data_IF_862642682549
#
_entry.id   IF_862642682549
#
_cell.length_a   1.000
_cell.length_b   1.000
_cell.length_c   1.000
_cell.angle_alpha   90.00
_cell.angle_beta   90.00
_cell.angle_gamma   90.00
#
_symmetry.space_group_name_H-M   'P 1'
#
loop_
_entity.id
_entity.type
_entity.pdbx_description
1 polymer ?
#
# COMPACT_ATOMS: atom_id res chain seq x y z
N UNK A 1 2.52 23.54 23.31
CA UNK A 1 1.22 22.40 22.99
C UNK A 1 1.87 21.40 23.99
N UNK A 2 0.72 20.71 24.62
CA UNK A 2 1.21 18.93 24.87
C UNK A 2 0.54 17.84 24.40
N UNK A 3 1.46 17.27 23.77
CA UNK A 3 1.11 16.15 22.82
C UNK A 3 0.39 15.29 23.79
N UNK A 4 -1.14 14.85 23.32
CA UNK A 4 -1.97 13.66 24.12
C UNK A 4 -1.14 12.47 23.96
N UNK A 5 -1.38 11.47 24.86
CA UNK A 5 -0.67 10.42 24.76
C UNK A 5 -1.10 9.53 23.20
N UNK A 6 -2.63 9.95 23.60
CA UNK A 6 -4.02 9.03 22.69
C UNK A 6 -3.30 9.41 20.96
N UNK A 7 -3.13 11.00 20.82
CA UNK A 7 -2.70 11.35 19.64
C UNK A 7 -1.58 10.81 19.21
N UNK A 8 -0.38 10.58 19.67
CA UNK A 8 0.98 9.93 19.64
C UNK A 8 0.77 9.18 18.88
N UNK A 9 -0.15 8.26 19.43
CA UNK A 9 0.10 6.43 19.58
C UNK A 9 -0.89 6.66 18.01
N UNK A 10 -2.17 7.28 18.00
CA UNK A 10 -2.62 6.98 16.76
C UNK A 10 -1.79 7.23 15.26
N UNK A 11 -1.54 8.61 15.56
CA UNK A 11 -0.36 9.16 14.31
C UNK A 11 0.79 7.97 14.23
N UNK A 12 1.63 7.39 15.11
CA UNK A 12 2.40 6.47 14.77
C UNK A 12 1.32 5.23 13.93
N UNK A 13 0.62 4.79 14.88
CA UNK A 13 -0.23 3.63 13.65
C UNK A 13 -0.68 4.11 12.30
N UNK A 14 -0.70 5.37 12.24
CA UNK A 14 -1.56 5.62 10.54
C UNK A 14 -0.10 5.81 10.21
N UNK A 15 1.00 6.04 10.86
CA UNK A 15 2.07 6.39 9.62
C UNK A 15 2.74 4.94 9.68
N UNK A 16 2.38 4.06 9.81
CA UNK A 16 3.13 2.85 9.71
C UNK A 16 2.43 2.25 8.86
N UNK A 17 0.71 3.06 8.96
CA UNK A 17 0.41 2.15 7.21
C UNK A 17 0.96 3.14 6.25
N UNK A 18 1.19 3.97 6.12
CA UNK A 18 1.73 5.04 4.50
C UNK A 18 3.38 4.26 5.08
N UNK A 19 3.66 3.83 5.53
CA UNK A 19 4.96 3.14 5.83
C UNK A 19 4.97 1.94 5.36
N UNK A 20 3.81 0.97 5.07
CA UNK A 20 3.59 -0.26 4.81
C UNK A 20 3.22 0.04 3.09
N UNK A 21 2.26 0.54 3.10
CA UNK A 21 2.64 0.72 1.29
C UNK A 21 3.46 1.96 0.49
N UNK A 22 4.46 2.34 1.45
CA UNK A 22 5.75 2.53 0.83
C UNK A 22 6.85 1.42 0.31
N UNK A 23 6.66 0.30 1.26
CA UNK A 23 7.68 -0.92 1.61
C UNK A 23 7.69 -1.92 0.56
N UNK A 24 6.08 -2.00 0.17
CA UNK A 24 5.32 -2.70 -0.95
C UNK A 24 6.00 -2.61 -2.38
N UNK A 25 5.61 -0.93 -2.42
CA UNK A 25 6.14 -0.30 -3.32
C UNK A 25 7.91 -0.65 -3.74
N UNK A 26 8.23 -0.12 -2.82
CA UNK A 26 9.72 -0.53 -2.63
C UNK A 26 10.42 -1.99 -3.37
N UNK A 27 9.55 -3.19 -2.36
CA UNK A 27 9.86 -4.55 -2.75
C UNK A 27 9.30 -5.06 -4.43
N UNK A 28 8.52 -4.46 -4.83
CA UNK A 28 8.04 -4.69 -6.56
C UNK A 28 9.12 -4.00 -6.84
N UNK A 29 9.71 -2.86 -7.07
CA UNK A 29 10.72 -2.20 -7.42
C UNK A 29 11.96 -3.02 -7.16
N UNK A 30 12.02 -3.99 -6.15
CA UNK A 30 13.48 -4.90 -6.31
C UNK A 30 13.64 -6.11 -6.62
N UNK A 31 12.52 -6.66 -7.04
CA UNK A 31 12.20 -7.76 -7.39
C UNK A 31 11.84 -8.42 -9.26
N UNK A 32 11.59 -6.76 -9.68
CA UNK A 32 11.39 -6.80 -11.04
C UNK A 32 12.27 -7.61 -11.47
N UNK A 33 13.82 -7.28 -11.45
CA UNK A 33 14.44 -8.42 -12.51
C UNK A 33 14.18 -9.75 -11.93
N UNK A 34 14.14 -10.19 -10.54
CA UNK A 34 14.21 -11.66 -10.31
C UNK A 34 13.24 -11.94 -10.98
N UNK A 35 12.03 -11.57 -11.03
CA UNK A 35 10.62 -11.67 -11.51
C UNK A 35 10.56 -12.01 -13.08
N UNK A 36 11.54 -11.40 -13.49
CA UNK A 36 11.71 -11.05 -15.36
C UNK A 36 12.65 -12.46 -15.40
N UNK A 37 13.68 -13.07 -14.71
CA UNK A 37 14.58 -13.97 -14.84
C UNK A 37 13.84 -15.57 -14.86
N UNK A 38 13.09 -15.26 -13.18
CA UNK A 38 12.59 -16.48 -13.15
C UNK A 38 11.11 -17.54 -14.19
N UNK A 39 10.42 -16.09 -14.64
CA UNK A 39 9.60 -16.22 -15.13
C UNK A 39 9.07 -16.07 -16.79
N UNK A 40 10.51 -15.73 -16.97
CA UNK A 40 10.77 -15.58 -18.46
C UNK A 40 9.87 -14.35 -19.13
N UNK A 41 9.62 -12.97 -18.59
CA UNK A 41 9.02 -12.16 -18.53
C UNK A 41 9.39 -11.02 -19.59
N UNK A 42 8.17 -11.32 -21.05
CA UNK A 42 8.70 -9.80 -22.03
C UNK A 42 8.31 -8.59 -21.35
N UNK A 43 8.97 -7.17 -21.16
CA UNK A 43 8.62 -6.55 -20.72
C UNK A 43 7.01 -5.46 -20.84
N UNK A 44 6.37 -5.98 -21.52
CA UNK A 44 4.92 -5.96 -21.71
C UNK A 44 4.56 -6.69 -20.30
N UNK A 45 4.67 -8.07 -20.43
CA UNK A 45 4.16 -8.64 -19.26
C UNK A 45 4.60 -8.26 -17.56
N UNK A 46 6.04 -8.17 -17.76
CA UNK A 46 6.51 -7.31 -16.43
C UNK A 46 5.58 -5.98 -16.12
N UNK A 47 5.57 -5.03 -16.90
CA UNK A 47 4.49 -3.95 -16.81
C UNK A 47 2.83 -4.23 -16.56
N UNK A 48 2.80 -5.25 -16.52
CA UNK A 48 0.98 -5.89 -16.10
C UNK A 48 1.03 -5.99 -14.75
N UNK A 49 2.04 -6.85 -14.99
CA UNK A 49 2.22 -7.36 -13.33
C UNK A 49 2.81 -6.15 -12.53
N UNK A 50 2.96 -5.20 -12.62
CA UNK A 50 3.54 -4.18 -11.87
C UNK A 50 2.16 -2.95 -11.97
N UNK A 51 1.80 -3.20 -12.89
CA UNK A 51 0.19 -2.02 -12.72
C UNK A 51 -0.51 -2.66 -12.16
N UNK A 52 -1.20 -3.89 -12.18
CA UNK A 52 -1.84 -4.61 -11.39
C UNK A 52 -2.08 -4.20 -10.21
N UNK A 53 -0.66 -4.33 -9.03
CA UNK A 53 -0.66 -3.62 -7.86
C UNK A 53 -0.87 -2.23 -7.71
N UNK A 54 -1.03 -1.22 -8.77
CA UNK A 54 -1.19 0.08 -9.01
C UNK A 54 -2.75 0.36 -9.09
N UNK A 55 -3.53 -0.61 -9.98
CA UNK A 55 -4.98 -0.53 -10.33
C UNK A 55 -5.55 -1.50 -9.01
N UNK A 56 -5.17 -2.39 -8.68
CA UNK A 56 -5.31 -2.57 -7.12
C UNK A 56 -5.54 -1.97 -6.00
N UNK A 57 -4.38 -0.87 -5.73
CA UNK A 57 -4.28 0.18 -4.73
C UNK A 57 -5.49 1.45 -4.81
N UNK A 58 -5.73 1.65 -6.41
CA UNK A 58 -6.52 2.68 -6.93
C UNK A 58 -7.83 2.19 -6.16
N UNK A 59 -8.17 1.01 -6.62
CA UNK A 59 -9.69 0.60 -6.35
C UNK A 59 -10.09 0.64 -4.40
N UNK A 60 -9.03 0.06 -4.12
CA UNK A 60 -8.94 0.12 -2.34
C UNK A 60 -8.58 1.37 -2.17
N UNK A 61 -7.97 2.42 -2.78
CA UNK A 61 -8.16 4.21 -2.20
C UNK A 61 -9.69 4.68 -2.19
N UNK A 62 -10.31 4.12 -3.38
CA UNK A 62 -11.77 4.77 -4.09
C UNK A 62 -12.93 4.19 -2.89
N UNK A 63 -12.42 3.00 -2.93
CA UNK A 63 -13.29 2.32 -1.79
C UNK A 63 -13.25 2.43 -0.07
N UNK A 64 -12.25 2.72 0.19
CA UNK A 64 -12.20 2.86 1.61
C UNK A 64 -12.86 4.00 2.49
N UNK A 65 -13.19 4.73 1.59
CA UNK A 65 -13.99 5.86 2.53
C UNK A 65 -15.57 4.69 2.93
N UNK A 66 -16.13 3.74 2.47
CA UNK A 66 -16.78 3.00 2.65
C UNK A 66 -16.80 2.39 4.38
N UNK A 67 -15.84 1.42 4.67
CA UNK A 67 -15.67 0.78 6.11
C UNK A 67 -15.17 1.98 6.61
N UNK A 68 -14.64 2.90 6.69
CA UNK A 68 -14.38 4.31 6.97
C UNK A 68 -15.47 4.78 7.63
N UNK A 69 -16.64 5.41 7.01
CA UNK A 69 -17.82 5.77 7.22
C UNK A 69 -18.61 4.64 8.25
N UNK A 70 -18.61 3.25 7.84
CA UNK A 70 -19.31 2.12 8.71
C UNK A 70 -18.73 1.82 9.99
N UNK A 71 -17.44 1.83 9.72
CA UNK A 71 -16.99 1.13 11.20
C UNK A 71 -16.05 2.40 11.93
N UNK A 72 -16.20 3.24 11.09
CA UNK A 72 -15.18 4.27 12.01
C UNK A 72 -13.54 3.45 11.30
N UNK A 73 -12.51 5.01 11.47
CA UNK A 73 -11.36 4.99 11.08
C UNK A 73 -9.97 4.04 11.65
N UNK A 74 -10.35 3.09 13.09
CA UNK A 74 -10.15 2.84 13.36
C UNK A 74 -10.04 1.66 13.42
N UNK A 75 -11.04 1.22 13.12
CA UNK A 75 -11.78 -0.11 13.19
C UNK A 75 -12.43 -1.30 11.94
N UNK A 76 -12.38 0.05 10.73
CA UNK A 76 -11.70 -0.12 9.39
C UNK A 76 -10.79 -0.51 8.51
#
# INVERSE_FOLDING_TARGET
>A
MKLSPSLFKSTIVAALGGLLFGFDTAVISGTTHGLTDQYHLSPKFLGITVASALVGTLIGAALAAIPGDRYGRRDS
#
